data_IF_751229496677
#
_entry.id   IF_751229496677
#
_cell.length_a   1.000
_cell.length_b   1.000
_cell.length_c   1.000
_cell.angle_alpha   90.00
_cell.angle_beta   90.00
_cell.angle_gamma   90.00
#
_symmetry.space_group_name_H-M   'P 1'
#
loop_
_entity.id
_entity.type
_entity.pdbx_description
1 polymer ?
#
# COMPACT_ATOMS: atom_id res chain seq x y z
N UNK A 1 6.57 -27.38 7.29
CA UNK A 1 5.13 -27.23 7.57
C UNK A 1 4.75 -26.09 6.63
N UNK A 2 3.69 -26.00 5.69
CA UNK A 2 3.56 -25.42 4.56
C UNK A 2 2.63 -24.10 4.86
N UNK A 3 3.46 -23.08 4.56
CA UNK A 3 2.81 -21.92 4.36
C UNK A 3 1.54 -21.64 3.97
N UNK A 4 0.24 -21.55 4.33
CA UNK A 4 -0.87 -21.45 4.00
C UNK A 4 -0.38 -20.11 2.85
N UNK A 5 -0.26 -20.56 1.79
CA UNK A 5 -0.84 -19.27 -0.07
C UNK A 5 -2.05 -18.84 0.25
N UNK A 6 -2.28 -17.82 0.28
CA UNK A 6 -3.39 -16.46 -0.15
C UNK A 6 -3.86 -16.87 -1.01
N UNK A 7 -4.85 -18.11 -1.21
CA UNK A 7 -5.31 -18.21 -3.29
C UNK A 7 -5.96 -16.98 -3.18
N UNK A 8 -6.43 -15.74 -4.24
CA UNK A 8 -7.05 -14.94 -4.75
C UNK A 8 -8.02 -15.31 -5.10
N UNK A 9 -8.18 -16.65 -5.90
CA UNK A 9 -9.71 -17.54 -5.95
C UNK A 9 -10.71 -17.42 -5.02
N UNK A 10 -10.59 -17.44 -4.00
CA UNK A 10 -12.16 -17.19 -3.19
C UNK A 10 -12.88 -16.19 -3.26
N UNK A 11 -12.41 -14.98 -3.66
CA UNK A 11 -12.67 -13.81 -3.33
C UNK A 11 -14.38 -13.59 -4.68
N UNK A 12 -14.69 -14.78 -4.96
CA UNK A 12 -16.05 -14.02 -6.23
C UNK A 12 -17.03 -14.36 -5.78
N UNK A 13 -17.78 -14.14 -4.17
CA UNK A 13 -19.13 -13.89 -3.63
C UNK A 13 -19.02 -13.17 -2.41
N UNK A 14 -18.55 -11.61 -2.53
CA UNK A 14 -19.05 -10.54 -1.37
C UNK A 14 -19.55 -9.66 -2.13
N UNK A 15 -20.06 -9.78 -3.03
CA UNK A 15 -20.76 -8.09 -4.06
C UNK A 15 -21.01 -7.10 -2.61
N UNK A 16 -20.61 -6.36 -2.92
CA UNK A 16 -20.76 -4.74 -2.10
C UNK A 16 -21.26 -4.37 -0.70
N UNK A 17 -20.04 -4.15 0.22
CA UNK A 17 -20.46 -3.12 1.18
C UNK A 17 -19.34 -2.17 0.78
N UNK A 18 -19.16 -1.03 -0.24
CA UNK A 18 -18.32 0.01 -0.17
C UNK A 18 -19.57 1.03 0.58
N UNK A 19 -19.92 1.90 1.88
CA UNK A 19 -21.00 2.86 2.09
C UNK A 19 -21.14 3.71 1.31
N UNK A 20 -22.18 4.21 0.78
CA UNK A 20 -22.92 4.75 -0.12
C UNK A 20 -22.08 6.05 0.49
N UNK A 21 -22.11 6.76 1.14
CA UNK A 21 -21.54 8.09 1.80
C UNK A 21 -19.87 8.10 1.58
N UNK A 22 -19.08 7.01 0.54
CA UNK A 22 -17.65 7.14 0.51
C UNK A 22 -17.88 7.94 -1.14
N UNK A 23 -19.02 7.54 -1.51
CA UNK A 23 -19.12 8.18 -3.25
C UNK A 23 -19.48 9.58 -3.32
N UNK A 24 -20.13 10.36 -1.88
CA UNK A 24 -20.62 11.65 -2.80
C UNK A 24 -19.28 12.81 -2.62
N UNK A 25 -18.44 12.95 -3.65
CA UNK A 25 -17.64 14.09 -3.77
C UNK A 25 -16.01 13.61 -4.54
N UNK A 26 -16.38 12.14 -5.16
CA UNK A 26 -15.42 12.26 -6.21
C UNK A 26 -15.25 13.33 -7.18
N UNK A 27 -14.15 13.75 -7.32
CA UNK A 27 -13.47 15.25 -8.05
C UNK A 27 -13.08 14.21 -9.29
N UNK A 28 -12.55 14.77 -10.76
CA UNK A 28 -11.96 13.43 -11.63
C UNK A 28 -11.24 12.56 -10.82
N UNK A 29 -11.70 11.09 -11.45
CA UNK A 29 -11.11 10.16 -10.86
C UNK A 29 -9.15 10.16 -11.39
N UNK A 30 -9.11 10.84 -11.75
CA UNK A 30 -7.49 11.37 -12.46
C UNK A 30 -6.46 11.50 -11.47
N UNK A 31 -7.23 12.20 -10.59
CA UNK A 31 -6.89 13.24 -9.83
C UNK A 31 -6.80 12.86 -8.02
N UNK A 32 -7.91 11.52 -7.89
CA UNK A 32 -7.58 10.91 -6.71
C UNK A 32 -7.28 9.10 -6.50
N UNK A 33 -6.29 9.22 -7.44
CA UNK A 33 -6.18 8.05 -7.43
C UNK A 33 -4.31 7.99 -7.31
N UNK A 34 -4.23 6.98 -6.00
CA UNK A 34 -2.26 6.65 -5.74
C UNK A 34 -2.42 5.62 -6.37
N UNK A 35 -1.33 5.55 -7.08
CA UNK A 35 -0.56 3.76 -7.74
C UNK A 35 0.41 3.07 -6.79
N UNK A 36 0.41 2.22 -7.09
CA UNK A 36 1.67 1.39 -6.28
C UNK A 36 2.24 0.75 -7.19
N UNK A 37 4.33 0.59 -6.84
CA UNK A 37 4.57 -0.03 -7.59
C UNK A 37 5.91 -0.85 -6.62
N UNK A 38 6.18 -1.96 -6.79
CA UNK A 38 7.57 -2.38 -6.63
C UNK A 38 8.54 -2.54 -7.16
N UNK A 39 10.01 -2.01 -6.97
CA UNK A 39 11.17 -2.15 -7.52
C UNK A 39 11.73 -3.14 -7.83
N UNK A 40 11.36 -4.37 -7.27
CA UNK A 40 12.11 -5.60 -7.26
C UNK A 40 13.26 -5.73 -7.60
N UNK A 41 13.37 -6.88 -8.65
CA UNK A 41 15.07 -6.60 -9.21
C UNK A 41 14.60 -5.81 -10.96
N UNK A 42 13.87 -5.27 -11.00
CA UNK A 42 13.60 -4.62 -12.61
C UNK A 42 15.02 -3.43 -12.95
N UNK A 43 15.38 -3.93 -14.41
CA UNK A 43 16.32 -3.06 -14.76
C UNK A 43 15.71 -1.58 -14.92
N UNK A 44 16.67 -0.90 -14.67
CA UNK A 44 16.00 1.03 -14.42
C UNK A 44 15.79 0.78 -15.55
N UNK A 45 15.39 0.25 -16.85
CA UNK A 45 15.02 0.86 -18.48
C UNK A 45 13.55 -0.04 -17.85
N UNK A 46 12.89 -0.96 -17.26
CA UNK A 46 12.23 -1.92 -17.09
C UNK A 46 10.91 -0.92 -16.50
N UNK A 47 11.71 -0.70 -15.25
CA UNK A 47 11.25 -0.03 -14.14
C UNK A 47 10.45 1.29 -14.58
N UNK A 48 11.63 2.34 -15.61
CA UNK A 48 10.90 3.26 -15.82
C UNK A 48 9.86 3.55 -16.94
N UNK A 49 10.09 2.81 -17.73
CA UNK A 49 8.78 2.08 -18.81
C UNK A 49 7.69 1.61 -18.13
N UNK A 50 7.41 0.75 -17.54
CA UNK A 50 6.33 0.47 -16.29
C UNK A 50 5.78 1.74 -15.79
N UNK A 51 6.47 2.66 -14.93
CA UNK A 51 6.06 4.11 -14.74
C UNK A 51 5.60 4.63 -16.04
N UNK A 52 6.17 5.01 -16.89
CA UNK A 52 6.00 5.68 -18.30
C UNK A 52 4.34 5.00 -18.96
N UNK A 53 4.50 3.41 -19.09
CA UNK A 53 3.05 3.05 -19.36
C UNK A 53 1.78 3.52 -18.14
N UNK A 54 2.23 3.62 -17.29
CA UNK A 54 1.07 4.25 -16.37
C UNK A 54 1.27 5.73 -16.09
N UNK A 55 1.77 6.01 -17.09
CA UNK A 55 1.29 8.08 -16.87
C UNK A 55 1.98 8.47 -15.44
N UNK A 56 3.10 7.83 -14.72
CA UNK A 56 3.58 8.24 -13.33
C UNK A 56 4.35 9.60 -13.83
N UNK A 57 3.72 10.57 -12.92
CA UNK A 57 4.62 11.36 -13.48
C UNK A 57 5.60 11.96 -11.82
N UNK A 58 5.49 11.33 -10.79
CA UNK A 58 5.71 11.70 -9.14
C UNK A 58 6.19 9.87 -8.65
N UNK A 59 7.39 9.71 -8.31
CA UNK A 59 7.44 8.62 -7.53
C UNK A 59 7.88 9.14 -5.77
N UNK A 60 6.36 8.56 -5.12
CA UNK A 60 6.73 8.58 -3.66
C UNK A 60 7.24 7.09 -2.99
N UNK A 61 8.94 7.23 -2.46
CA UNK A 61 10.02 6.04 -1.83
C UNK A 61 9.73 6.22 -0.73
N UNK A 62 8.65 5.30 -0.08
CA UNK A 62 7.90 4.72 0.89
C UNK A 62 9.20 3.64 2.05
N UNK A 63 9.97 3.63 0.98
CA UNK A 63 11.29 2.69 2.01
C UNK A 63 11.81 3.46 3.82
N UNK A 64 11.79 2.56 4.35
CA UNK A 64 12.64 3.16 5.44
C UNK A 64 14.04 3.64 5.28
N UNK A 65 14.62 2.61 4.65
CA UNK A 65 16.07 2.65 4.24
C UNK A 65 16.42 2.35 2.56
N UNK A 66 16.37 3.72 1.90
CA UNK A 66 16.11 3.20 0.05
C UNK A 66 17.41 3.35 -0.46
N UNK A 67 18.18 2.19 0.20
CA UNK A 67 19.19 1.40 0.15
C UNK A 67 19.21 -0.20 -0.12
N UNK A 68 19.92 -0.94 -1.43
CA UNK A 68 19.69 -2.25 -1.98
C UNK A 68 21.63 -2.48 -2.40
N UNK A 69 22.04 -3.34 -1.83
CA UNK A 69 22.92 -3.42 -2.18
C UNK A 69 22.66 -4.54 -3.74
N UNK A 70 22.08 -5.13 -3.79
CA UNK A 70 21.59 -6.29 -4.27
C UNK A 70 21.21 -5.52 -5.96
N UNK A 71 19.89 -4.50 -5.72
CA UNK A 71 19.88 -3.27 -6.51
C UNK A 71 20.21 -1.79 -6.74
N UNK A 72 21.68 -1.56 -6.85
CA UNK A 72 21.87 -0.14 -6.25
C UNK A 72 21.18 0.33 -6.86
N UNK A 73 20.78 0.61 -8.46
CA UNK A 73 19.93 1.36 -8.70
C UNK A 73 19.06 2.27 -8.74
N UNK A 74 18.39 1.67 -7.62
CA UNK A 74 17.69 2.26 -6.60
C UNK A 74 17.98 2.12 -5.39
N UNK A 75 19.44 3.08 -4.97
CA UNK A 75 19.40 3.96 -4.25
C UNK A 75 19.17 5.58 -4.32
N UNK A 76 18.50 5.75 -2.67
CA UNK A 76 18.85 7.00 -3.30
C UNK A 76 18.93 7.91 -4.15
N UNK A 77 20.42 8.38 -3.74
CA UNK A 77 20.79 9.20 -4.98
C UNK A 77 20.91 8.99 -6.40
N UNK A 78 20.92 7.52 -6.58
CA UNK A 78 21.04 7.24 -7.92
C UNK A 78 19.56 7.42 -8.53
N UNK A 79 19.07 6.94 -7.98
CA UNK A 79 17.31 6.73 -8.46
C UNK A 79 16.89 8.34 -8.69
N UNK A 80 16.80 9.29 -7.44
CA UNK A 80 16.81 10.52 -7.52
C UNK A 80 16.82 11.17 -9.01
N UNK A 81 18.17 10.86 -8.93
CA UNK A 81 18.99 11.52 -10.52
C UNK A 81 19.06 10.80 -11.75
N UNK A 82 18.50 9.43 -12.11
CA UNK A 82 17.55 8.97 -12.44
C UNK A 82 16.25 9.24 -13.16
N UNK A 83 15.31 9.42 -11.99
CA UNK A 83 14.28 9.78 -12.15
C UNK A 83 13.96 11.14 -12.34
N UNK A 84 14.84 12.24 -12.00
CA UNK A 84 14.95 13.80 -12.72
C UNK A 84 15.29 13.72 -14.01
N UNK A 85 16.00 12.43 -14.30
CA UNK A 85 16.57 12.67 -16.10
C UNK A 85 15.41 12.38 -16.98
N UNK A 86 14.44 11.13 -16.40
CA UNK A 86 13.15 10.88 -17.01
C UNK A 86 12.01 11.98 -16.94
N UNK A 87 12.14 12.86 -16.59
CA UNK A 87 11.01 13.85 -16.33
C UNK A 87 10.17 13.70 -15.14
N UNK A 88 10.62 12.65 -14.20
CA UNK A 88 9.31 12.19 -13.02
C UNK A 88 10.14 12.51 -12.06
N UNK A 89 9.04 12.98 -11.06
CA UNK A 89 9.48 13.73 -9.49
C UNK A 89 9.69 12.98 -8.97
N UNK A 90 10.91 13.04 -8.05
CA UNK A 90 10.81 11.88 -6.48
C UNK A 90 10.71 12.59 -5.01
N UNK A 91 9.91 11.83 -4.34
CA UNK A 91 9.58 12.34 -3.14
C UNK A 91 10.46 11.29 -2.19
N UNK A 92 10.75 11.11 -1.08
CA UNK A 92 10.96 10.08 0.42
C UNK A 92 10.17 10.72 1.05
N UNK A 93 9.11 9.30 1.48
CA UNK A 93 8.88 9.67 2.49
C UNK A 93 8.78 8.87 3.42
N UNK A 94 9.69 8.78 4.35
CA UNK A 94 10.07 7.34 5.44
C UNK A 94 9.16 7.19 6.43
N UNK A 95 8.29 8.27 6.70
CA UNK A 95 7.18 8.04 7.61
C UNK A 95 6.02 7.39 7.65
N UNK A 96 6.02 7.06 5.71
CA UNK A 96 5.10 5.61 5.26
C UNK A 96 5.98 4.49 5.35
N UNK A 97 7.45 4.44 5.51
CA UNK A 97 7.80 3.31 5.61
C UNK A 97 7.59 1.77 6.37
N UNK A 98 8.01 0.42 6.13
CA UNK A 98 7.73 -0.19 7.17
C UNK A 98 8.76 -0.28 8.25
N UNK A 99 9.29 -1.76 8.22
CA UNK A 99 10.18 -1.83 9.47
C UNK A 99 9.28 -1.46 11.12
N UNK A 100 8.28 -1.46 11.27
CA UNK A 100 7.95 -1.32 12.53
C UNK A 100 7.45 -2.57 13.31
N UNK A 101 8.23 -2.09 14.98
CA UNK A 101 7.35 -3.43 15.55
C UNK A 101 6.39 -3.36 16.19
N UNK A 102 6.00 -5.03 16.04
CA UNK A 102 4.53 -4.72 16.87
C UNK A 102 4.26 -4.22 18.53
N UNK A 103 3.14 -4.21 18.71
CA UNK A 103 3.32 -4.23 20.25
C UNK A 103 2.45 -5.15 21.16
N UNK A 104 2.76 -5.23 21.87
CA UNK A 104 2.71 -6.33 22.96
C UNK A 104 1.21 -7.08 22.77
N UNK A 105 0.59 -5.80 23.29
CA UNK A 105 -1.17 -5.63 22.94
C UNK A 105 -2.25 -4.98 22.07
N UNK A 106 -0.89 -5.94 20.90
CA UNK A 106 -1.62 -4.93 19.60
C UNK A 106 -3.28 -5.59 19.23
N UNK A 107 -4.14 -4.59 18.76
CA UNK A 107 -5.16 -5.59 18.56
C UNK A 107 -5.31 -5.66 16.81
N UNK A 108 -4.17 -6.00 16.20
CA UNK A 108 -4.56 -6.33 15.13
C UNK A 108 -3.90 -7.98 14.40
N UNK A 109 -4.03 -8.55 15.65
CA UNK A 109 -3.83 -10.16 15.88
C UNK A 109 -3.85 -10.53 14.72
N UNK A 110 -5.00 -10.38 13.64
CA UNK A 110 -5.25 -10.81 12.39
C UNK A 110 -4.36 -10.90 11.41
N UNK A 111 -3.14 -10.01 11.52
CA UNK A 111 -2.02 -10.37 10.61
C UNK A 111 -1.18 -11.48 11.42
N UNK A 112 -0.71 -12.63 11.42
CA UNK A 112 0.18 -13.36 11.92
C UNK A 112 1.63 -12.74 11.28
N UNK A 113 1.82 -12.16 10.93
CA UNK A 113 3.08 -11.24 10.24
C UNK A 113 3.32 -10.19 11.45
N UNK A 114 3.99 -10.37 12.14
CA UNK A 114 4.58 -9.55 12.79
C UNK A 114 5.00 -7.68 12.14
N UNK A 115 5.24 -7.40 11.28
CA UNK A 115 6.12 -6.87 10.51
C UNK A 115 4.57 -6.40 10.08
N UNK A 116 3.93 -6.88 9.53
CA UNK A 116 2.23 -6.42 9.11
C UNK A 116 1.63 -5.89 10.48
N UNK A 117 1.90 -6.70 11.61
CA UNK A 117 0.66 -6.09 12.43
C UNK A 117 1.74 -5.06 12.95
N UNK A 118 2.74 -4.89 13.17
CA UNK A 118 3.68 -3.94 13.75
C UNK A 118 3.33 -2.41 12.70
N UNK A 119 3.39 -2.59 11.21
CA UNK A 119 2.73 -1.76 10.85
C UNK A 119 1.43 -1.31 10.90
N UNK A 120 0.22 -1.93 11.41
CA UNK A 120 -0.97 -2.00 11.70
C UNK A 120 -1.33 -1.18 12.85
N UNK A 121 -0.33 -1.32 14.06
CA UNK A 121 -0.07 -1.02 14.72
C UNK A 121 0.45 0.93 14.96
N UNK A 122 1.42 0.81 13.87
CA UNK A 122 2.32 2.20 13.58
C UNK A 122 0.64 3.13 13.11
N UNK A 123 -0.81 2.24 11.96
CA UNK A 123 -0.83 2.94 11.27
C UNK A 123 -1.62 3.76 12.19
N UNK A 124 -1.90 3.70 13.69
CA UNK A 124 -2.83 4.85 14.36
C UNK A 124 -2.21 5.38 14.82
N UNK A 125 -0.54 5.73 14.47
CA UNK A 125 -0.47 7.21 15.36
C UNK A 125 -0.39 8.43 14.52
N UNK A 126 -0.36 9.30 14.82
CA UNK A 126 -0.26 10.64 14.55
C UNK A 126 0.50 11.18 13.27
N UNK A 127 1.48 10.43 13.42
CA UNK A 127 2.56 10.48 12.69
C UNK A 127 2.36 9.87 11.26
N UNK A 128 1.75 8.83 11.46
CA UNK A 128 1.40 7.71 9.83
C UNK A 128 0.29 8.60 9.33
N UNK A 129 -0.73 9.28 10.15
CA UNK A 129 -1.72 10.11 9.58
C UNK A 129 -0.98 11.32 8.51
N UNK A 130 -0.85 12.22 9.40
CA UNK A 130 0.51 13.17 9.16
C UNK A 130 1.23 12.76 7.69
N UNK A 131 1.75 11.59 7.70
CA UNK A 131 2.37 11.33 6.37
C UNK A 131 1.66 10.81 5.37
N UNK A 132 0.52 10.05 5.93
CA UNK A 132 -0.74 9.68 4.76
C UNK A 132 -1.66 10.85 4.20
N UNK A 133 -1.57 12.25 4.94
CA UNK A 133 -2.05 13.13 4.62
C UNK A 133 -1.20 13.90 3.79
N UNK A 134 0.11 14.13 3.50
CA UNK A 134 0.99 14.80 3.02
C UNK A 134 1.31 13.76 1.58
N UNK A 135 1.10 12.36 1.61
CA UNK A 135 0.93 11.83 0.24
C UNK A 135 -0.12 12.17 -0.55
N UNK A 136 -1.46 12.13 0.08
CA UNK A 136 -2.42 12.71 -0.52
C UNK A 136 -2.36 13.88 -1.34
N UNK A 137 -1.77 15.05 -0.38
CA UNK A 137 -1.61 16.04 -0.66
C UNK A 137 -0.83 16.28 -2.48
N UNK A 138 0.64 15.33 -2.06
CA UNK A 138 1.19 15.40 -3.44
C UNK A 138 0.37 14.68 -4.45
N UNK A 139 -0.16 14.03 -4.69
CA UNK A 139 -1.12 12.64 -5.32
C UNK A 139 -2.51 13.62 -5.83
N UNK A 140 -3.11 14.79 -5.56
CA UNK A 140 -3.70 15.66 -5.86
C UNK A 140 -3.04 16.77 -6.79
N UNK A 141 -1.44 17.07 -6.72
CA UNK A 141 -0.66 18.04 -7.65
C UNK A 141 -0.44 16.86 -8.67
N UNK A 142 -0.19 15.59 -8.97
CA UNK A 142 0.48 15.17 -9.89
C UNK A 142 0.28 13.62 -9.75
N UNK A 143 0.03 12.75 -10.93
CA UNK A 143 -0.22 11.20 -10.98
C UNK A 143 1.41 10.61 -10.38
N UNK A 144 0.36 9.85 -9.12
CA UNK A 144 1.44 9.80 -7.77
C UNK A 144 1.89 7.97 -7.74
N UNK A 145 2.66 7.87 -7.59
CA UNK A 145 3.00 6.19 -7.51
C UNK A 145 4.00 6.52 -6.41
N UNK A 146 3.51 5.72 -5.05
CA UNK A 146 4.43 4.85 -3.98
C UNK A 146 4.94 3.87 -4.50
N UNK A 147 6.61 3.70 -4.05
CA UNK A 147 7.16 2.84 -4.40
C UNK A 147 7.77 2.18 -3.19
N UNK A 148 7.92 0.58 -3.12
CA UNK A 148 8.23 0.02 -2.23
C UNK A 148 9.62 -1.31 -2.42
N UNK A 149 10.23 -2.16 -2.39
CA UNK A 149 11.27 -2.92 -2.97
C UNK A 149 10.54 -4.33 -3.35
N UNK A 150 9.60 -4.34 -2.07
CA UNK A 150 9.06 -5.88 -2.66
C UNK A 150 8.11 -5.62 -3.97
N UNK A 151 8.00 -6.74 -4.89
CA UNK A 151 7.55 -6.85 -6.19
C UNK A 151 5.86 -6.89 -6.17
N UNK A 152 5.57 -7.63 -5.23
CA UNK A 152 4.02 -7.75 -4.94
C UNK A 152 3.46 -6.95 -4.13
N UNK A 153 2.41 -6.61 -3.67
CA UNK A 153 1.69 -5.55 -3.07
C UNK A 153 1.52 -6.09 -1.68
N UNK A 154 0.56 -7.36 -1.75
CA UNK A 154 0.15 -8.79 -0.51
C UNK A 154 1.37 -8.53 0.23
N UNK A 155 2.24 -8.67 0.08
CA UNK A 155 4.14 -9.53 0.61
C UNK A 155 4.34 -7.55 1.15
N UNK A 156 3.49 -6.57 1.51
CA UNK A 156 4.30 -5.30 1.41
C UNK A 156 3.18 -4.68 1.88
N UNK A 157 4.06 -3.95 3.22
CA UNK A 157 3.56 -2.44 3.48
C UNK A 157 2.59 -1.70 2.87
N UNK A 158 3.11 -1.58 1.35
CA UNK A 158 1.88 -0.44 0.76
C UNK A 158 0.65 -1.10 0.45
N UNK A 159 0.05 -2.48 0.87
CA UNK A 159 -1.17 -3.08 0.76
C UNK A 159 -1.79 -2.17 2.08
N UNK A 160 -1.34 -2.11 3.22
CA UNK A 160 -2.15 -1.53 4.35
C UNK A 160 -2.11 -0.25 4.33
N UNK A 161 -0.73 0.88 3.25
CA UNK A 161 -1.33 2.24 2.69
C UNK A 161 -2.11 2.39 1.95
N UNK A 162 -2.23 1.22 0.69
CA UNK A 162 -3.85 0.97 0.32
C UNK A 162 -4.69 1.23 0.47
N UNK A 163 -5.02 0.46 2.00
CA UNK A 163 -6.36 0.13 2.39
C UNK A 163 -6.81 1.58 3.42
N UNK A 164 -5.37 2.30 3.87
CA UNK A 164 -5.85 4.12 4.53
C UNK A 164 -5.75 4.43 3.89
N UNK A 165 -5.83 4.37 2.57
CA UNK A 165 -6.00 5.72 1.30
C UNK A 165 -7.87 5.23 1.00
N UNK A 166 -8.03 4.08 0.90
CA UNK A 166 -9.24 3.64 0.69
C UNK A 166 -10.44 4.30 1.41
N UNK A 167 -9.80 3.66 2.63
CA UNK A 167 -10.91 4.74 4.03
C UNK A 167 -10.82 6.39 4.05
N UNK A 168 -10.15 6.46 3.28
CA UNK A 168 -10.11 8.05 3.07
C UNK A 168 -10.72 8.66 1.52
N UNK A 169 -11.18 7.51 1.24
CA UNK A 169 -11.82 7.85 -0.15
C UNK A 169 -11.29 7.89 -1.53
N UNK A 170 -9.61 7.78 -1.05
CA UNK A 170 -8.73 8.03 -1.89
C UNK A 170 -8.48 6.52 -2.98
N UNK A 171 -8.60 6.63 -4.15
CA UNK A 171 -8.31 5.51 -4.97
C UNK A 171 -7.30 4.51 -5.01
N UNK A 172 -7.00 3.80 -4.44
CA UNK A 172 -5.66 3.06 -4.82
C UNK A 172 -5.34 1.98 -5.83
N UNK A 173 -4.53 1.60 -6.68
CA UNK A 173 -4.36 0.77 -7.69
C UNK A 173 -2.56 0.25 -7.74
N UNK A 174 -2.94 -0.86 -7.88
CA UNK A 174 -1.50 -1.37 -7.66
C UNK A 174 -0.34 -2.07 -9.02
N UNK A 175 0.15 -1.49 -9.64
CA UNK A 175 1.03 -1.34 -10.77
C UNK A 175 1.34 -3.09 -10.64
N UNK A 176 1.07 -3.69 -11.62
CA UNK A 176 1.72 -5.48 -11.62
C UNK A 176 2.63 -6.02 -12.64
N UNK A 177 2.58 -5.04 -14.04
CA UNK A 177 2.83 -4.65 -14.90
C UNK A 177 3.06 -3.49 -16.12
N UNK A 178 3.68 -3.35 -16.96
CA UNK A 178 3.80 -2.33 -17.66
C UNK A 178 2.46 -2.42 -18.71
N UNK A 179 1.54 -3.33 -19.09
CA UNK A 179 -0.02 -3.23 -19.24
C UNK A 179 -0.74 -3.75 -17.86
N UNK A 180 -0.73 -4.02 -16.87
CA UNK A 180 -1.85 -4.39 -15.61
C UNK A 180 -1.38 -3.29 -14.86
N UNK A 181 -2.81 -3.11 -14.34
CA UNK A 181 -2.94 -2.44 -13.04
C UNK A 181 -3.87 -3.35 -12.06
N UNK A 182 -4.46 -3.39 -10.62
CA UNK A 182 -5.53 -3.56 -10.55
C UNK A 182 -5.72 -2.84 -8.96
N UNK A 183 -7.24 -2.69 -9.03
CA UNK A 183 -7.57 -2.19 -8.08
C UNK A 183 -7.35 -2.51 -6.81
N UNK A 184 -7.00 -1.63 -5.85
CA UNK A 184 -6.93 -2.14 -4.78
C UNK A 184 -8.19 -2.57 -3.92
N UNK A 185 -8.16 -3.73 -3.12
CA UNK A 185 -9.45 -4.26 -2.50
C UNK A 185 -8.76 -3.83 -0.93
N UNK A 186 -9.48 -3.50 -0.01
CA UNK A 186 -9.87 -3.43 1.27
C UNK A 186 -9.07 -4.81 1.95
N UNK A 187 -8.49 -4.70 2.90
CA UNK A 187 -7.81 -6.43 3.63
C UNK A 187 -9.12 -6.97 4.19
N UNK A 188 -9.72 -8.25 3.73
CA UNK A 188 -11.31 -8.65 3.93
C UNK A 188 -11.33 -8.73 5.58
N UNK A 189 -10.42 -9.10 6.86
CA UNK A 189 -10.73 -8.63 7.88
C UNK A 189 -10.53 -7.52 8.30
N UNK A 190 -10.59 -6.33 7.76
CA UNK A 190 -9.76 -5.22 8.02
C UNK A 190 -11.30 -4.76 8.84
N UNK A 191 -11.25 -4.18 10.03
CA UNK A 191 -12.61 -3.04 10.76
C UNK A 191 -12.09 -1.35 10.42
N UNK A 192 -13.28 -0.90 9.79
CA UNK A 192 -12.98 0.49 10.01
C UNK A 192 -14.04 0.81 11.02
N UNK A 193 -13.47 2.02 11.69
CA UNK A 193 -14.21 2.98 12.50
C UNK A 193 -13.35 4.51 12.22
N UNK A 194 -14.59 5.19 11.46
CA UNK A 194 -13.99 6.34 10.98
C UNK A 194 -12.67 6.18 9.93
N UNK A 195 -11.72 7.05 10.56
CA UNK A 195 -10.77 6.90 9.28
C UNK A 195 -9.85 5.95 9.67
N UNK A 196 -9.89 5.28 11.00
CA UNK A 196 -9.25 4.20 11.81
C UNK A 196 -9.39 2.69 11.09
N UNK A 197 -8.34 1.97 11.03
CA UNK A 197 -8.29 0.52 10.72
C UNK A 197 -7.50 -0.31 11.53
N UNK A 198 -8.24 -1.60 12.35
CA UNK A 198 -7.74 -2.16 12.81
C UNK A 198 -8.14 -3.57 11.98
N UNK A 199 -7.08 -4.79 12.50
CA UNK A 199 -7.16 -6.12 11.88
C UNK A 199 -7.29 -7.16 12.62
N UNK A 200 -8.56 -7.40 13.26
CA UNK A 200 -8.62 -8.15 14.76
C UNK A 200 -8.24 -9.26 13.86
N UNK A 201 -8.12 -10.62 15.20
CA UNK A 201 -8.16 -11.93 14.59
C UNK A 201 -9.69 -12.50 14.46
N UNK A 202 -9.80 -13.04 13.56
CA UNK A 202 -11.47 -13.70 13.68
C UNK A 202 -11.31 -14.78 14.37
N UNK A 203 -12.89 -13.92 15.30
CA UNK A 203 -13.37 -15.03 16.25
C UNK A 203 -13.87 -16.51 15.52
N UNK A 204 -13.03 -17.10 15.73
CA UNK A 204 -13.60 -18.68 15.39
C UNK A 204 -14.79 -19.10 16.55
N UNK A 205 -15.85 -18.45 16.18
CA UNK A 205 -17.36 -18.87 16.82
C UNK A 205 -17.17 -20.36 16.81
N UNK A 206 -16.81 -21.01 18.16
CA UNK A 206 -16.76 -22.28 18.26
C UNK A 206 -18.42 -22.43 18.51
N UNK A 207 -19.12 -22.75 17.95
CA UNK A 207 -20.39 -23.21 18.23
C UNK A 207 -20.28 -24.31 19.09
N UNK A 208 -20.81 -24.52 20.65
CA UNK A 208 -21.04 -24.93 21.42
C UNK A 208 -22.27 -26.13 20.58
N UNK A 209 -21.64 -27.12 19.86
CA UNK A 209 -22.78 -28.15 20.14
C UNK A 209 -22.49 -28.83 21.14
N UNK A 210 -22.81 -28.47 22.54
CA UNK A 210 -23.02 -29.08 23.65
C UNK A 210 -24.15 -30.15 23.21
N UNK A 211 -23.59 -31.22 23.75
CA UNK A 211 -24.42 -32.51 24.64
C UNK A 211 -25.84 -32.59 24.63
#
# INVERSE_FOLDING_TARGET
>A
MADAEYDPGDALRMDSFIPREVTRGMRDPKVDTVLTVGHSTHTWKEFVEILRAHGVERVVDVRTIPRSRHNPQFNRDILRKKLRAARIGYVHLSKLGGLRRAQRDSPNMGWRNASFRGYADYMQTEEFDAALQRLITLARQKRTAIMCAEAVPWRCHRSLVGDALIVRGIRSEDIMSKSVSRLHKLTAFAKVRRNRITYPALRTTLSKLGR
#
